data_IF_606221931027
#
_entry.id   IF_606221931027
#
_cell.length_a   1.000
_cell.length_b   1.000
_cell.length_c   1.000
_cell.angle_alpha   90.00
_cell.angle_beta   90.00
_cell.angle_gamma   90.00
#
_symmetry.space_group_name_H-M   'P 1'
#
loop_
_entity.id
_entity.type
_entity.pdbx_description
1 polymer ?
#
# COMPACT_ATOMS: atom_id res chain seq x y z
N UNK A 1 7.85 57.93 33.16
CA UNK A 1 7.16 58.41 34.90
C UNK A 1 7.54 56.76 35.10
N UNK A 2 8.73 57.38 36.45
CA UNK A 2 9.06 55.64 37.10
C UNK A 2 8.33 55.38 38.13
N UNK A 3 8.57 54.13 38.45
CA UNK A 3 8.98 53.52 39.75
C UNK A 3 9.11 52.14 39.80
N UNK A 4 10.45 51.26 39.55
CA UNK A 4 11.08 50.97 40.81
C UNK A 4 10.83 49.27 41.31
N UNK A 5 11.74 48.47 41.17
CA UNK A 5 12.16 47.08 41.64
C UNK A 5 12.55 47.32 43.03
N UNK A 6 12.43 46.37 43.84
CA UNK A 6 13.43 45.44 44.73
C UNK A 6 13.29 43.68 44.31
N UNK A 7 14.57 43.27 43.74
CA UNK A 7 15.62 42.84 44.00
C UNK A 7 15.82 42.15 45.10
N UNK A 8 16.15 40.61 44.63
CA UNK A 8 17.10 39.62 45.37
C UNK A 8 17.56 38.94 43.97
N UNK A 9 18.27 38.56 43.72
CA UNK A 9 19.66 38.82 43.34
C UNK A 9 20.14 37.46 44.67
N UNK A 10 20.95 36.46 43.81
CA UNK A 10 22.56 35.72 43.71
C UNK A 10 22.34 34.51 42.73
N UNK A 11 22.49 34.74 41.74
CA UNK A 11 24.27 35.01 41.11
C UNK A 11 25.40 33.71 41.12
N UNK A 12 26.04 33.65 40.55
CA UNK A 12 27.46 33.10 40.19
C UNK A 12 28.40 32.22 41.07
N UNK A 13 28.75 30.61 40.28
CA UNK A 13 29.98 30.74 39.44
C UNK A 13 31.01 30.67 39.98
N UNK A 14 31.85 29.59 39.81
CA UNK A 14 33.22 29.09 39.83
C UNK A 14 34.20 29.59 41.19
N UNK A 15 34.53 28.39 41.31
CA UNK A 15 36.24 28.34 42.32
C UNK A 15 35.68 27.17 43.33
N UNK A 16 37.10 25.70 43.17
CA UNK A 16 38.10 26.09 43.29
C UNK A 16 38.61 24.91 43.29
N UNK A 17 40.05 24.60 42.58
CA UNK A 17 41.34 23.49 42.75
C UNK A 17 40.87 22.72 43.88
N UNK A 18 40.75 21.31 43.92
CA UNK A 18 41.36 20.45 44.92
C UNK A 18 42.33 19.40 44.22
N UNK A 19 43.67 19.37 44.11
CA UNK A 19 44.63 18.41 44.06
C UNK A 19 44.69 17.44 45.09
N UNK A 20 44.50 16.04 45.11
CA UNK A 20 44.91 15.39 46.34
C UNK A 20 45.34 14.34 45.77
N UNK A 21 46.84 14.33 45.80
CA UNK A 21 48.03 13.13 45.80
C UNK A 21 47.46 12.08 45.61
N UNK A 22 48.18 10.87 44.61
CA UNK A 22 48.30 9.31 44.49
C UNK A 22 49.21 8.80 45.58
N UNK A 23 47.95 7.63 46.35
CA UNK A 23 49.32 6.45 46.55
C UNK A 23 49.66 6.06 45.78
N UNK A 24 50.80 5.74 45.91
CA UNK A 24 51.39 4.66 45.27
C UNK A 24 51.22 3.09 46.03
N UNK A 25 50.28 1.90 45.29
CA UNK A 25 50.15 0.73 45.57
C UNK A 25 50.34 0.15 44.72
N UNK A 26 51.67 -0.76 45.43
CA UNK A 26 52.45 -1.88 45.02
C UNK A 26 50.83 -3.03 44.45
N UNK A 27 50.66 -3.68 43.36
CA UNK A 27 50.10 -5.02 43.46
C UNK A 27 49.29 -5.19 41.87
N UNK A 28 50.07 -5.52 41.16
CA UNK A 28 49.72 -6.29 39.88
C UNK A 28 48.20 -7.57 40.56
N UNK A 29 46.82 -7.25 39.99
CA UNK A 29 46.13 -8.20 40.31
C UNK A 29 45.77 -7.79 38.36
N UNK A 30 45.70 -8.68 37.69
CA UNK A 30 45.03 -9.14 36.58
C UNK A 30 43.69 -9.27 36.21
N UNK A 31 42.79 -7.93 35.79
CA UNK A 31 41.36 -8.29 35.47
C UNK A 31 41.07 -9.64 34.63
N UNK A 32 40.15 -10.63 35.60
CA UNK A 32 39.96 -11.69 34.89
C UNK A 32 38.67 -11.15 33.64
N UNK A 33 38.58 -12.12 32.60
CA UNK A 33 37.49 -11.68 31.69
C UNK A 33 36.24 -11.78 32.18
N UNK A 34 35.62 -10.78 32.10
CA UNK A 34 34.02 -10.81 32.24
C UNK A 34 33.41 -11.62 31.07
N UNK A 35 32.99 -13.08 31.20
CA UNK A 35 32.21 -13.75 30.39
C UNK A 35 31.12 -12.83 29.46
N UNK A 36 31.44 -13.26 28.39
CA UNK A 36 30.24 -12.33 27.28
C UNK A 36 29.12 -12.92 27.87
N UNK A 37 27.91 -11.88 27.61
CA UNK A 37 26.42 -12.46 27.86
C UNK A 37 25.82 -13.33 26.70
N UNK A 38 25.86 -14.62 27.18
CA UNK A 38 25.26 -15.40 26.03
C UNK A 38 24.62 -14.75 25.03
N UNK A 39 24.67 -15.12 23.70
CA UNK A 39 23.56 -14.32 22.59
C UNK A 39 22.06 -14.84 23.60
N UNK A 40 21.20 -14.18 23.33
CA UNK A 40 19.96 -14.44 23.33
C UNK A 40 18.98 -15.20 22.19
N UNK A 41 18.70 -16.23 22.89
CA UNK A 41 17.52 -17.42 21.91
C UNK A 41 17.72 -16.80 20.68
N UNK A 42 17.91 -17.30 19.71
CA UNK A 42 17.92 -16.42 18.08
C UNK A 42 15.83 -16.83 18.28
N UNK A 43 15.62 -15.63 18.47
CA UNK A 43 13.99 -15.84 18.28
C UNK A 43 13.16 -16.83 17.37
N UNK A 44 12.16 -17.48 17.27
CA UNK A 44 11.68 -18.49 17.02
C UNK A 44 11.25 -18.18 15.26
N UNK A 45 11.49 -18.13 14.11
CA UNK A 45 11.24 -17.69 13.17
C UNK A 45 9.24 -16.94 13.25
N UNK A 46 9.31 -16.17 13.52
CA UNK A 46 7.17 -15.89 13.61
C UNK A 46 6.89 -16.50 12.46
N UNK A 47 6.01 -17.89 12.41
CA UNK A 47 5.18 -18.44 11.69
C UNK A 47 4.10 -17.22 11.27
N UNK A 48 4.45 -16.41 10.54
CA UNK A 48 3.72 -15.75 9.41
C UNK A 48 3.32 -16.88 8.45
N UNK A 49 1.82 -16.35 7.38
CA UNK A 49 1.37 -17.23 6.31
C UNK A 49 2.15 -16.69 4.93
N UNK A 50 2.96 -17.30 4.79
CA UNK A 50 3.90 -16.88 3.79
C UNK A 50 3.31 -17.22 2.56
N UNK A 51 2.35 -16.30 1.78
CA UNK A 51 2.21 -16.58 0.22
C UNK A 51 2.96 -16.79 -0.47
N UNK A 52 3.17 -17.70 -1.18
CA UNK A 52 4.42 -18.61 -2.03
C UNK A 52 4.84 -17.07 -3.29
N UNK A 53 6.13 -17.01 -3.31
CA UNK A 53 7.17 -16.57 -4.08
C UNK A 53 7.53 -17.42 -4.80
N UNK A 54 6.57 -18.61 -4.94
CA UNK A 54 7.69 -19.47 -6.12
C UNK A 54 7.24 -19.23 -7.72
N UNK A 55 9.03 -19.67 -8.61
CA UNK A 55 8.77 -18.78 -9.59
C UNK A 55 7.82 -19.34 -10.37
N UNK A 56 6.64 -18.47 -10.21
CA UNK A 56 5.45 -18.39 -11.64
C UNK A 56 5.81 -17.69 -12.56
N UNK A 57 5.23 -17.91 -13.64
CA UNK A 57 5.62 -16.92 -14.93
C UNK A 57 4.57 -15.90 -14.49
N UNK A 58 5.33 -14.70 -15.50
CA UNK A 58 4.91 -13.68 -15.49
C UNK A 58 3.44 -13.84 -16.10
N UNK A 59 1.96 -13.37 -15.96
CA UNK A 59 1.04 -13.83 -17.04
C UNK A 59 1.27 -12.63 -17.95
N UNK A 60 0.95 -13.02 -19.34
CA UNK A 60 1.49 -12.24 -21.07
C UNK A 60 0.87 -10.99 -20.56
N UNK A 61 -0.66 -10.61 -20.13
CA UNK A 61 -0.98 -9.59 -20.15
C UNK A 61 -1.00 -9.29 -18.89
N UNK A 62 -0.17 -9.06 -18.27
CA UNK A 62 0.35 -7.85 -17.01
C UNK A 62 1.08 -7.42 -16.64
N UNK A 63 0.84 -6.00 -16.45
CA UNK A 63 1.60 -4.86 -16.59
C UNK A 63 1.21 -4.18 -14.80
N UNK A 64 2.06 -2.77 -14.85
CA UNK A 64 1.95 -2.06 -14.05
C UNK A 64 0.48 -1.51 -14.23
N UNK A 65 0.14 -0.82 -13.27
CA UNK A 65 -1.14 -0.32 -13.03
C UNK A 65 -0.87 1.37 -13.48
N UNK A 66 -1.78 2.10 -13.84
CA UNK A 66 -1.76 3.31 -14.20
C UNK A 66 -0.95 4.36 -13.41
N UNK A 67 0.01 4.63 -13.27
CA UNK A 67 0.41 5.54 -12.37
C UNK A 67 0.70 7.12 -12.78
N UNK A 68 0.05 6.93 -14.35
CA UNK A 68 0.03 8.33 -14.68
C UNK A 68 1.13 8.83 -15.63
N UNK A 69 2.61 7.90 -15.44
CA UNK A 69 3.45 8.10 -16.28
C UNK A 69 4.17 6.54 -16.68
N UNK A 70 5.08 6.74 -18.10
CA UNK A 70 5.64 5.59 -18.69
C UNK A 70 6.93 4.91 -17.57
N UNK A 71 6.97 3.82 -17.45
CA UNK A 71 7.71 3.24 -16.24
C UNK A 71 8.67 3.16 -17.19
N UNK A 72 10.36 3.42 -16.66
CA UNK A 72 11.68 3.47 -17.03
C UNK A 72 12.11 2.50 -16.32
N UNK A 73 12.47 2.30 -15.01
CA UNK A 73 13.29 2.16 -14.39
C UNK A 73 12.33 1.25 -13.01
N UNK A 74 12.65 0.44 -12.72
CA UNK A 74 11.85 -0.70 -11.46
C UNK A 74 13.01 -1.12 -10.37
N UNK A 75 12.84 -1.04 -9.17
CA UNK A 75 13.80 -0.92 -8.04
C UNK A 75 12.79 -2.08 -6.98
N UNK A 76 13.81 -3.02 -6.60
CA UNK A 76 12.84 -3.91 -5.21
C UNK A 76 13.92 -3.18 -3.93
N UNK A 77 13.20 -3.57 -2.89
CA UNK A 77 13.41 -2.50 -1.48
C UNK A 77 14.40 -4.08 -0.90
N UNK A 78 15.31 -3.65 -0.39
CA UNK A 78 15.74 -4.58 0.79
C UNK A 78 14.50 -5.04 1.51
N UNK A 79 14.79 -6.66 2.11
CA UNK A 79 13.89 -7.01 3.46
C UNK A 79 13.91 -5.91 4.56
N UNK A 80 12.68 -5.17 5.44
CA UNK A 80 12.25 -4.34 6.27
C UNK A 80 11.18 -5.11 7.12
N UNK A 81 10.98 -4.88 8.31
CA UNK A 81 9.91 -5.11 8.69
C UNK A 81 9.79 -6.68 8.94
N UNK A 82 8.22 -6.84 8.98
CA UNK A 82 7.88 -8.41 9.11
C UNK A 82 7.38 -9.02 8.00
N UNK A 83 8.54 -9.80 7.23
CA UNK A 83 8.09 -10.01 5.80
C UNK A 83 7.98 -9.16 4.70
N UNK A 84 8.56 -7.80 4.60
CA UNK A 84 8.49 -6.71 3.93
C UNK A 84 8.58 -6.78 2.91
N UNK A 85 7.70 -5.86 2.10
CA UNK A 85 8.36 -6.18 0.34
C UNK A 85 7.73 -4.78 0.12
N UNK A 86 8.58 -4.31 -1.08
CA UNK A 86 8.63 -2.84 -1.62
C UNK A 86 9.01 -2.96 -3.36
N UNK A 87 8.00 -2.57 -3.73
CA UNK A 87 8.10 -2.24 -5.35
C UNK A 87 8.36 -0.57 -5.80
N UNK A 88 9.14 -0.09 -6.37
CA UNK A 88 9.35 1.52 -6.50
C UNK A 88 9.72 1.21 -8.32
N UNK A 89 8.82 2.36 -8.77
CA UNK A 89 8.33 2.55 -10.28
C UNK A 89 9.23 3.63 -10.49
N UNK A 90 10.13 3.99 -11.49
CA UNK A 90 10.47 5.03 -12.01
C UNK A 90 10.13 5.52 -12.93
N UNK A 91 10.00 6.67 -13.73
CA UNK A 91 9.66 7.37 -15.10
C UNK A 91 9.62 9.00 -15.34
N UNK A 92 8.83 9.04 -16.53
CA UNK A 92 8.73 10.18 -16.77
C UNK A 92 7.07 10.83 -17.03
N UNK A 93 6.51 11.37 -16.51
CA UNK A 93 4.98 12.21 -16.71
C UNK A 93 5.31 12.89 -18.36
N UNK A 94 4.12 12.72 -18.48
CA UNK A 94 3.48 14.10 -20.04
C UNK A 94 4.61 15.44 -20.41
N UNK A 95 4.69 15.57 -18.95
CA UNK A 95 4.92 17.11 -18.99
C UNK A 95 7.01 17.17 -18.47
N UNK A 96 7.34 16.21 -18.66
CA UNK A 96 8.85 15.77 -18.67
C UNK A 96 9.40 15.35 -17.20
N UNK A 97 8.56 15.83 -16.25
CA UNK A 97 9.00 15.49 -14.93
C UNK A 97 9.06 14.03 -14.42
N UNK A 98 10.22 13.92 -13.49
CA UNK A 98 10.50 12.60 -13.64
C UNK A 98 9.12 12.54 -11.57
N UNK A 99 8.75 11.15 -12.13
CA UNK A 99 7.62 10.63 -11.66
C UNK A 99 7.86 9.34 -10.52
N UNK A 100 8.11 9.19 -9.17
CA UNK A 100 8.04 7.55 -8.64
C UNK A 100 6.56 7.15 -8.33
N UNK A 101 6.23 5.71 -8.66
CA UNK A 101 5.37 5.70 -7.27
C UNK A 101 5.78 3.86 -6.41
N UNK A 102 6.15 3.68 -5.54
CA UNK A 102 6.18 3.00 -4.56
C UNK A 102 4.91 2.38 -3.83
N UNK A 103 5.00 0.92 -3.92
CA UNK A 103 4.07 -0.30 -3.49
C UNK A 103 4.86 -0.77 -2.49
N UNK A 104 4.35 -0.85 -1.07
CA UNK A 104 5.02 -1.63 0.19
C UNK A 104 4.01 -2.29 0.78
N UNK A 105 4.54 -3.49 1.61
CA UNK A 105 3.52 -4.11 2.38
C UNK A 105 4.28 -4.99 3.58
N UNK A 106 3.85 -5.09 4.57
CA UNK A 106 4.67 -5.59 5.75
C UNK A 106 3.61 -6.25 6.82
N UNK A 107 3.77 -6.89 7.46
CA UNK A 107 3.45 -7.32 8.82
C UNK A 107 3.67 -6.54 10.07
N UNK A 108 2.20 -6.15 10.44
CA UNK A 108 2.19 -5.50 11.67
C UNK A 108 1.45 -6.33 12.97
N UNK A 109 1.95 -5.86 14.58
CA UNK A 109 1.66 -6.52 15.40
C UNK A 109 0.28 -6.12 16.07
N UNK A 110 -0.89 -6.54 16.05
CA UNK A 110 -1.65 -5.75 16.53
C UNK A 110 -2.72 -7.15 17.47
N UNK A 111 -3.21 -6.29 18.11
CA UNK A 111 -4.09 -7.26 19.28
C UNK A 111 -3.24 -7.92 19.84
N UNK A 112 -2.12 -9.01 20.09
CA UNK A 112 -1.70 -10.19 19.54
C UNK A 112 -1.47 -10.96 18.43
N UNK A 113 -1.68 -10.67 17.43
CA UNK A 113 -1.65 -11.17 16.25
C UNK A 113 -1.18 -10.35 15.32
N UNK A 114 -1.25 -10.54 14.07
CA UNK A 114 -0.53 -10.17 12.89
C UNK A 114 -1.55 -9.80 11.84
N UNK A 115 -1.20 -8.25 11.64
CA UNK A 115 -2.10 -7.94 10.52
C UNK A 115 -1.37 -7.55 9.42
N UNK A 116 -1.60 -7.66 7.78
CA UNK A 116 -0.40 -7.62 6.70
C UNK A 116 -1.42 -5.69 6.17
N UNK A 117 -0.02 -5.21 6.47
CA UNK A 117 -0.59 -3.94 6.22
C UNK A 117 0.44 -3.66 4.95
N UNK A 118 -0.21 -1.96 4.08
CA UNK A 118 0.04 -1.73 2.98
C UNK A 118 -0.01 -0.45 2.79
N UNK A 119 0.69 0.08 1.74
CA UNK A 119 0.83 1.77 1.30
C UNK A 119 1.12 1.76 -0.47
N UNK A 120 0.46 2.33 -0.77
CA UNK A 120 0.45 2.58 -2.24
C UNK A 120 1.28 4.91 -2.33
N UNK A 121 2.48 4.89 -3.02
CA UNK A 121 2.48 6.35 -2.69
C UNK A 121 2.65 6.95 -4.31
N UNK A 122 2.72 8.07 -4.51
CA UNK A 122 3.19 8.50 -5.93
C UNK A 122 3.91 10.22 -5.63
N UNK A 123 4.64 10.59 -6.09
CA UNK A 123 5.11 11.75 -6.32
C UNK A 123 6.45 12.18 -7.14
N UNK A 124 6.86 13.33 -6.66
CA UNK A 124 8.38 13.26 -7.55
C UNK A 124 9.03 12.87 -6.27
N UNK A 125 10.23 13.11 -7.11
CA UNK A 125 11.71 12.67 -6.13
C UNK A 125 12.05 13.50 -4.52
N UNK A 126 11.33 15.05 -5.04
CA UNK A 126 11.37 15.81 -3.73
C UNK A 126 10.53 15.16 -2.43
N UNK A 127 9.56 14.85 -3.08
CA UNK A 127 8.27 14.86 -2.28
C UNK A 127 8.46 13.31 -1.34
N UNK A 128 8.93 12.22 -2.31
CA UNK A 128 9.53 10.87 -1.88
C UNK A 128 10.57 11.22 -1.20
N UNK A 129 11.07 12.24 -1.09
CA UNK A 129 12.90 12.18 -0.63
C UNK A 129 14.05 11.20 -1.15
N UNK A 130 13.59 11.05 -2.69
CA UNK A 130 15.01 10.14 -3.25
C UNK A 130 16.18 10.83 -3.56
N UNK A 131 17.33 9.63 -2.78
CA UNK A 131 18.63 10.22 -3.62
C UNK A 131 18.73 8.97 -4.07
N UNK A 132 20.00 9.06 -4.87
CA UNK A 132 20.90 7.98 -5.38
C UNK A 132 22.36 7.78 -4.82
N UNK A 133 22.43 6.97 -4.13
CA UNK A 133 23.83 6.57 -3.27
C UNK A 133 23.75 5.16 -3.47
N UNK A 134 25.07 4.94 -4.10
CA UNK A 134 26.01 3.55 -4.22
C UNK A 134 25.46 2.45 -5.37
N UNK A 135 24.68 3.26 -6.17
CA UNK A 135 24.01 2.00 -7.30
C UNK A 135 22.84 1.76 -6.53
N UNK A 136 22.11 1.95 -5.20
CA UNK A 136 20.75 2.26 -5.30
C UNK A 136 20.00 3.34 -5.20
N UNK A 137 18.50 3.24 -5.01
CA UNK A 137 17.87 4.89 -4.21
C UNK A 137 17.86 4.27 -3.22
N UNK A 138 17.57 5.70 -2.24
CA UNK A 138 17.15 6.06 -0.84
C UNK A 138 15.92 6.36 -0.89
N UNK A 139 14.67 6.17 -0.31
CA UNK A 139 13.09 6.72 -0.52
C UNK A 139 12.81 6.71 0.82
N UNK A 140 11.88 7.75 0.82
CA UNK A 140 11.33 8.38 2.38
C UNK A 140 9.39 8.44 2.45
N UNK A 141 9.01 7.00 2.36
CA UNK A 141 7.74 6.74 2.44
C UNK A 141 6.85 6.80 3.97
N UNK A 142 6.18 6.83 3.69
CA UNK A 142 4.87 7.01 5.08
C UNK A 142 5.40 5.91 5.66
N UNK A 143 5.07 5.37 7.14
CA UNK A 143 5.32 4.61 8.06
C UNK A 143 3.77 3.81 7.88
N UNK A 144 3.81 2.39 7.91
CA UNK A 144 2.27 1.48 7.71
C UNK A 144 1.95 1.78 8.94
N UNK A 145 2.27 1.54 9.84
CA UNK A 145 2.27 1.29 11.82
C UNK A 145 3.32 2.26 12.67
N UNK A 146 2.66 2.36 13.79
CA UNK A 146 3.73 2.66 15.04
C UNK A 146 4.91 1.51 15.12
N UNK A 147 6.19 1.53 14.97
CA UNK A 147 6.57 0.16 15.21
C UNK A 147 7.49 -0.17 13.98
N UNK A 148 6.37 -0.28 13.09
CA UNK A 148 6.54 -1.03 11.63
C UNK A 148 7.64 -0.22 11.08
N UNK A 149 8.83 -0.78 10.64
CA UNK A 149 10.07 -0.22 9.45
C UNK A 149 9.40 0.25 8.52
N UNK A 150 9.82 1.27 7.77
CA UNK A 150 9.21 1.61 6.13
C UNK A 150 10.58 0.78 5.41
N UNK A 151 10.48 0.58 3.89
CA UNK A 151 12.06 0.34 3.37
C UNK A 151 12.12 1.78 3.04
N UNK A 152 13.45 1.51 2.80
CA UNK A 152 14.87 2.34 2.69
C UNK A 152 15.33 2.55 1.31
N UNK A 153 15.81 1.32 1.44
CA UNK A 153 16.78 1.17 0.03
C UNK A 153 16.36 0.19 -0.72
N UNK A 154 17.06 0.69 -2.09
CA UNK A 154 15.84 0.41 -2.88
C UNK A 154 16.85 -0.51 -4.24
N UNK A 155 17.06 -1.03 -5.01
CA UNK A 155 18.02 -2.12 -5.86
C UNK A 155 17.22 -1.99 -7.11
N UNK A 156 18.44 -1.76 -8.71
CA UNK A 156 17.24 -1.94 -9.94
C UNK A 156 17.06 -3.28 -9.95
N UNK A 157 16.23 -3.81 -10.65
CA UNK A 157 15.99 -4.62 -11.22
C UNK A 157 15.24 -5.18 -12.55
N UNK A 158 15.44 -5.78 -13.46
CA UNK A 158 14.71 -5.94 -14.69
C UNK A 158 13.32 -5.84 -14.44
N UNK A 159 12.41 -5.44 -15.68
CA UNK A 159 11.17 -5.23 -15.74
C UNK A 159 10.25 -6.84 -15.31
N UNK A 160 10.87 -8.03 -15.94
CA UNK A 160 10.41 -9.38 -15.36
C UNK A 160 10.37 -9.37 -14.02
N UNK A 161 11.30 -9.15 -13.58
CA UNK A 161 11.75 -9.72 -12.03
C UNK A 161 10.44 -8.44 -11.15
N UNK A 162 10.22 -7.44 -11.76
CA UNK A 162 9.33 -6.08 -10.83
C UNK A 162 8.02 -7.06 -11.35
N UNK A 163 8.02 -7.14 -12.17
CA UNK A 163 5.82 -7.97 -12.89
C UNK A 163 6.01 -8.83 -11.81
N UNK A 164 6.94 -10.05 -11.29
CA UNK A 164 6.74 -11.00 -10.19
C UNK A 164 6.58 -10.49 -9.54
N UNK A 165 7.42 -9.41 -8.70
CA UNK A 165 6.94 -8.67 -7.42
C UNK A 165 5.95 -8.34 -8.05
N UNK A 166 5.43 -7.60 -8.67
CA UNK A 166 4.30 -6.87 -8.32
C UNK A 166 3.06 -7.86 -7.99
N UNK A 167 2.72 -8.74 -9.33
CA UNK A 167 1.84 -9.79 -9.11
C UNK A 167 1.73 -10.38 -7.40
N UNK A 168 2.99 -11.27 -7.02
CA UNK A 168 3.04 -11.24 -5.53
C UNK A 168 2.64 -10.57 -4.69
N UNK A 169 2.81 -9.05 -4.94
CA UNK A 169 1.78 -7.87 -3.67
C UNK A 169 0.21 -8.52 -3.78
N UNK A 170 -0.36 -8.15 -2.56
CA UNK A 170 -2.07 -7.79 -2.61
C UNK A 170 -2.07 -6.86 -3.65
N UNK A 171 -3.58 -6.79 -3.32
CA UNK A 171 -4.55 -5.60 -4.14
C UNK A 171 -4.26 -4.51 -3.25
N UNK A 172 -3.70 -3.40 -3.75
CA UNK A 172 -3.37 -2.04 -3.24
C UNK A 172 -3.96 -0.68 -3.60
N UNK A 173 -5.66 -1.21 -3.83
CA UNK A 173 -6.09 -0.10 -4.28
C UNK A 173 -5.74 0.37 -6.22
N UNK A 174 -5.21 -0.86 -6.73
CA UNK A 174 -4.78 -0.67 -8.38
C UNK A 174 -5.51 -0.51 -9.20
N UNK A 175 -6.94 -0.62 -8.84
CA UNK A 175 -7.89 -0.44 -10.36
C UNK A 175 -7.91 0.32 -11.00
N UNK A 176 -8.05 0.22 -12.10
CA UNK A 176 -8.29 1.12 -13.75
C UNK A 176 -9.57 1.61 -13.53
N UNK A 177 -10.29 2.61 -13.52
CA UNK A 177 -11.05 2.87 -13.68
C UNK A 177 -11.51 4.27 -14.44
N UNK A 178 -12.78 4.21 -15.22
CA UNK A 178 -12.96 4.87 -16.97
C UNK A 178 -13.02 6.43 -16.32
N UNK A 179 -13.13 7.03 -14.99
CA UNK A 179 -13.47 8.26 -14.47
C UNK A 179 -12.57 8.30 -13.22
N UNK A 180 -12.00 9.92 -13.03
CA UNK A 180 -11.38 9.53 -11.93
C UNK A 180 -12.47 9.89 -10.13
N UNK A 181 -12.18 8.56 -9.48
CA UNK A 181 -12.95 8.42 -8.45
C UNK A 181 -13.15 9.31 -7.06
N UNK A 182 -12.15 10.36 -7.43
CA UNK A 182 -12.51 11.32 -6.52
C UNK A 182 -13.36 12.63 -6.55
N UNK A 183 -14.29 12.54 -8.15
CA UNK A 183 -14.77 13.55 -8.62
C UNK A 183 -16.14 13.84 -8.02
N UNK A 184 -16.67 15.09 -7.85
CA UNK A 184 -17.64 15.41 -7.54
C UNK A 184 -19.24 14.64 -7.96
N UNK A 185 -20.24 14.35 -7.44
CA UNK A 185 -21.24 13.94 -8.21
C UNK A 185 -21.69 15.10 -9.32
N UNK A 186 -21.53 16.23 -8.94
CA UNK A 186 -21.94 17.47 -9.55
C UNK A 186 -21.03 17.69 -10.93
N UNK A 187 -19.53 17.06 -10.89
CA UNK A 187 -18.91 17.06 -11.65
C UNK A 187 -19.15 16.01 -12.89
N UNK A 188 -19.22 15.08 -12.21
CA UNK A 188 -19.58 13.68 -12.68
C UNK A 188 -21.04 13.80 -14.07
N UNK A 189 -21.90 14.34 -13.49
CA UNK A 189 -22.93 15.24 -13.76
C UNK A 189 -22.81 16.11 -15.11
N UNK A 190 -21.40 16.45 -15.23
CA UNK A 190 -21.56 17.66 -16.45
C UNK A 190 -20.55 16.96 -17.16
N UNK A 191 -19.83 15.68 -17.52
CA UNK A 191 -18.67 15.10 -18.04
C UNK A 191 -19.52 14.48 -19.43
N UNK A 192 -19.02 14.57 -20.01
CA UNK A 192 -19.04 14.01 -21.43
C UNK A 192 -19.34 12.72 -21.81
N UNK A 193 -20.58 12.13 -22.42
CA UNK A 193 -20.71 11.06 -22.52
C UNK A 193 -21.30 10.14 -21.03
N UNK A 194 -21.38 10.75 -19.84
CA UNK A 194 -22.12 10.24 -18.65
C UNK A 194 -23.55 10.55 -18.93
N UNK A 195 -24.26 9.49 -18.57
CA UNK A 195 -25.68 9.33 -18.58
C UNK A 195 -26.35 9.14 -17.17
N UNK A 196 -27.53 10.14 -16.72
CA UNK A 196 -28.10 10.06 -15.64
C UNK A 196 -28.78 8.67 -15.51
N UNK A 197 -28.83 7.56 -15.13
CA UNK A 197 -30.07 6.32 -15.22
C UNK A 197 -30.96 6.05 -13.70
N UNK A 198 -30.27 6.68 -12.51
CA UNK A 198 -31.47 6.74 -11.23
C UNK A 198 -31.05 8.34 -10.50
N UNK A 199 -31.61 8.07 -9.34
CA UNK A 199 -31.39 9.37 -8.32
C UNK A 199 -29.56 9.55 -8.17
N UNK A 200 -29.02 8.56 -7.70
CA UNK A 200 -27.96 8.84 -7.71
C UNK A 200 -26.65 8.32 -8.27
N UNK A 201 -27.21 7.44 -9.37
CA UNK A 201 -26.77 6.57 -10.46
C UNK A 201 -26.65 7.23 -11.82
N UNK A 202 -25.54 6.48 -12.56
CA UNK A 202 -24.87 7.20 -13.64
C UNK A 202 -24.28 6.02 -14.06
N UNK A 203 -24.39 6.57 -15.98
CA UNK A 203 -23.92 5.08 -16.76
C UNK A 203 -22.68 6.30 -17.46
N UNK A 204 -21.41 5.34 -17.83
CA UNK A 204 -20.59 5.51 -18.33
C UNK A 204 -19.60 4.67 -19.51
N UNK A 205 -19.65 4.61 -20.59
CA UNK A 205 -19.36 3.59 -21.64
C UNK A 205 -19.55 2.24 -21.06
N UNK A 206 -20.81 1.46 -20.49
CA UNK A 206 -20.96 0.46 -20.07
C UNK A 206 -20.94 0.06 -18.24
N UNK A 207 -20.43 1.16 -18.20
CA UNK A 207 -19.76 1.26 -16.59
C UNK A 207 -20.92 1.68 -15.53
N UNK A 208 -21.74 1.29 -14.75
CA UNK A 208 -22.68 1.60 -13.79
C UNK A 208 -21.91 2.73 -12.71
N UNK A 209 -22.02 3.81 -12.17
CA UNK A 209 -21.30 4.80 -11.14
C UNK A 209 -22.45 5.16 -10.39
N UNK A 210 -22.15 4.41 -9.19
CA UNK A 210 -23.58 4.93 -7.84
C UNK A 210 -22.59 6.08 -7.18
N UNK A 211 -23.18 7.25 -6.65
CA UNK A 211 -23.31 8.05 -5.85
C UNK A 211 -24.14 8.17 -4.53
N UNK A 212 -23.53 8.59 -3.29
CA UNK A 212 -24.12 8.92 -1.89
C UNK A 212 -23.91 10.52 -1.69
N UNK A 213 -24.90 11.07 -0.90
CA UNK A 213 -24.82 12.07 -0.28
C UNK A 213 -24.21 12.30 1.13
N UNK A 214 -23.22 13.16 1.13
CA UNK A 214 -23.10 13.28 2.80
C UNK A 214 -23.95 13.61 3.46
N UNK A 215 -24.07 12.95 4.60
CA UNK A 215 -24.59 13.40 5.88
C UNK A 215 -24.79 14.95 5.76
N UNK A 216 -24.01 15.78 5.28
CA UNK A 216 -23.97 17.42 5.37
C UNK A 216 -24.36 17.82 4.30
N UNK A 217 -25.52 16.84 3.22
CA UNK A 217 -26.09 17.32 2.56
C UNK A 217 -25.75 18.09 1.42
N UNK A 218 -24.71 18.84 1.67
CA UNK A 218 -23.95 19.66 0.66
C UNK A 218 -23.15 19.12 -0.56
N UNK A 219 -22.91 17.19 -0.91
CA UNK A 219 -22.09 17.28 -2.49
C UNK A 219 -22.26 15.73 -2.04
N UNK A 220 -22.71 15.16 -3.33
CA UNK A 220 -22.20 14.11 -3.47
C UNK A 220 -21.03 13.22 -4.09
N UNK A 221 -20.54 12.47 -3.50
CA UNK A 221 -19.15 11.38 -4.01
C UNK A 221 -19.48 10.32 -4.82
N UNK A 222 -18.60 10.05 -5.69
CA UNK A 222 -18.93 8.93 -6.12
C UNK A 222 -18.38 7.25 -5.17
N UNK A 223 -19.43 6.27 -4.67
CA UNK A 223 -18.89 5.41 -3.97
C UNK A 223 -18.85 4.23 -4.46
N UNK A 224 -19.22 3.74 -5.77
CA UNK A 224 -18.86 2.51 -6.20
C UNK A 224 -18.96 2.68 -7.83
N UNK A 225 -17.96 1.82 -8.32
CA UNK A 225 -18.44 1.94 -9.99
C UNK A 225 -18.90 -0.24 -10.54
N UNK A 226 -19.16 -0.25 -11.13
CA UNK A 226 -19.89 -1.44 -11.50
C UNK A 226 -19.71 -1.90 -13.19
N UNK A 227 -19.23 -2.75 -13.56
CA UNK A 227 -19.71 -3.26 -14.88
C UNK A 227 -19.95 -4.70 -15.15
N UNK A 228 -20.93 -5.50 -16.17
CA UNK A 228 -20.77 -6.83 -16.05
C UNK A 228 -21.00 -6.64 -18.06
N UNK A 229 -20.31 -5.48 -18.49
CA UNK A 229 -20.69 -5.45 -20.08
C UNK A 229 -19.24 -5.64 -19.93
N UNK A 230 -19.01 -7.01 -21.71
CA UNK A 230 -18.04 -7.26 -21.67
C UNK A 230 -17.48 -6.01 -22.64
N UNK A 231 -15.86 -5.68 -22.51
CA UNK A 231 -15.05 -4.63 -23.04
C UNK A 231 -15.04 -3.17 -22.18
N UNK A 232 -15.92 -3.24 -20.99
CA UNK A 232 -16.40 -1.83 -20.63
C UNK A 232 -14.81 -1.71 -19.85
N UNK A 233 -14.64 0.07 -19.72
CA UNK A 233 -13.00 0.10 -19.19
C UNK A 233 -13.35 0.71 -17.83
N UNK A 234 -13.17 -0.71 -17.53
CA UNK A 234 -12.83 -1.06 -15.60
C UNK A 234 -11.98 -2.53 -15.63
N UNK A 235 -11.04 -2.28 -15.58
CA UNK A 235 -10.04 -3.08 -15.46
C UNK A 235 -8.89 -3.58 -13.85
N UNK A 236 -8.48 -4.28 -13.89
CA UNK A 236 -7.38 -4.66 -12.74
C UNK A 236 -6.21 -5.85 -12.69
N UNK A 237 -5.37 -5.46 -13.01
CA UNK A 237 -4.14 -6.11 -13.71
C UNK A 237 -4.36 -7.03 -15.11
N UNK A 238 -5.06 -6.31 -15.58
CA UNK A 238 -5.11 -6.34 -17.19
C UNK A 238 -6.62 -7.71 -17.34
N UNK A 239 -7.45 -7.85 -15.96
CA UNK A 239 -8.50 -8.92 -16.37
C UNK A 239 -9.41 -7.95 -16.51
N UNK A 240 -10.49 -8.66 -17.72
CA UNK A 240 -10.99 -7.87 -18.36
C UNK A 240 -12.85 -8.60 -18.78
N UNK A 241 -13.63 -8.36 -18.66
CA UNK A 241 -15.07 -8.77 -18.61
C UNK A 241 -15.64 -9.34 -19.87
N UNK A 242 -15.85 -10.88 -19.12
CA UNK A 242 -16.11 -11.40 -20.79
C UNK A 242 -14.68 -12.28 -21.59
N UNK A 243 -13.65 -12.43 -21.40
CA UNK A 243 -12.51 -11.90 -21.66
C UNK A 243 -11.81 -13.84 -20.70
N UNK A 244 -11.41 -13.17 -19.52
CA UNK A 244 -10.64 -13.99 -18.77
C UNK A 244 -11.12 -14.76 -17.90
N UNK A 245 -10.28 -15.54 -17.23
CA UNK A 245 -11.09 -16.44 -16.60
C UNK A 245 -11.00 -16.61 -15.18
N UNK A 246 -11.22 -17.82 -14.15
CA UNK A 246 -10.34 -17.70 -12.51
C UNK A 246 -9.36 -17.80 -12.65
N UNK A 247 -8.63 -18.78 -13.47
CA UNK A 247 -7.51 -19.31 -13.69
C UNK A 247 -6.48 -17.96 -13.99
N UNK A 248 -7.10 -17.45 -14.86
CA UNK A 248 -6.41 -15.73 -15.45
C UNK A 248 -6.33 -15.14 -13.98
N UNK A 249 -7.48 -14.77 -13.23
CA UNK A 249 -7.50 -14.19 -12.05
C UNK A 249 -6.34 -14.49 -10.64
N UNK A 250 -6.35 -15.35 -10.60
CA UNK A 250 -5.78 -16.28 -9.69
C UNK A 250 -4.10 -16.39 -9.85
N UNK A 251 -4.11 -16.06 -11.69
CA UNK A 251 -2.70 -15.96 -11.93
C UNK A 251 -1.89 -14.92 -11.93
N UNK A 252 -2.91 -13.82 -11.35
CA UNK A 252 -2.41 -12.91 -11.46
C UNK A 252 -2.54 -11.69 -10.10
N UNK A 253 -3.04 -13.08 -8.87
CA UNK A 253 -3.03 -12.16 -7.47
C UNK A 253 -1.89 -13.02 -6.59
N UNK A 254 -1.69 -12.74 -5.55
CA UNK A 254 -1.16 -13.78 -4.70
C UNK A 254 -1.67 -14.96 -4.09
N UNK A 255 -1.63 -16.20 -4.00
CA UNK A 255 -2.39 -16.99 -3.19
C UNK A 255 -1.49 -17.73 -2.55
N UNK A 256 -1.81 -18.66 -1.09
CA UNK A 256 -1.54 -19.48 -0.56
C UNK A 256 -2.11 -21.42 -1.43
N UNK A 257 -0.83 -21.95 -1.51
CA UNK A 257 -0.74 -23.18 -2.05
C UNK A 257 -1.13 -24.11 -1.61
N UNK A 258 -1.87 -25.06 -2.17
CA UNK A 258 -3.13 -26.19 -1.96
C UNK A 258 -3.11 -27.10 -1.03
N UNK A 259 -2.90 -26.47 0.53
CA UNK A 259 -3.27 -27.12 1.59
C UNK A 259 -4.22 -26.46 2.30
N UNK A 260 -4.49 -25.06 1.54
CA UNK A 260 -5.85 -24.22 2.24
C UNK A 260 -6.68 -23.59 1.06
N UNK A 261 -6.60 -23.66 -0.11
CA UNK A 261 -7.65 -24.01 -0.82
C UNK A 261 -8.24 -24.53 -1.04
N UNK A 262 -8.30 -25.58 -0.54
CA UNK A 262 -9.45 -27.01 0.11
C UNK A 262 -10.43 -26.74 0.90
N UNK A 263 -9.94 -25.66 1.71
CA UNK A 263 -10.46 -25.97 2.84
C UNK A 263 -10.89 -24.15 3.00
N UNK A 264 -11.02 -23.28 2.36
CA UNK A 264 -11.78 -21.81 2.39
C UNK A 264 -11.34 -20.74 2.69
N UNK A 265 -9.44 -20.45 2.62
CA UNK A 265 -8.85 -19.72 3.40
C UNK A 265 -8.41 -18.61 2.63
N UNK A 266 -7.93 -17.33 3.13
CA UNK A 266 -7.79 -16.48 2.28
C UNK A 266 -6.29 -16.16 1.49
N UNK A 267 -6.69 -16.02 0.40
CA UNK A 267 -5.71 -15.80 -0.54
C UNK A 267 -4.34 -14.95 -0.03
N UNK A 268 -4.88 -13.95 0.89
CA UNK A 268 -3.51 -13.42 1.74
C UNK A 268 -4.19 -12.22 2.68
N UNK A 269 -3.82 -12.37 3.62
CA UNK A 269 -3.64 -11.43 4.78
C UNK A 269 -5.06 -11.70 5.48
N UNK A 270 -5.75 -11.10 5.98
CA UNK A 270 -6.97 -11.34 7.01
C UNK A 270 -7.53 -9.63 7.92
N UNK A 271 -8.91 -10.04 8.40
CA UNK A 271 -9.38 -8.95 9.09
C UNK A 271 -8.66 -7.91 9.99
N UNK A 272 -8.81 -7.16 9.36
CA UNK A 272 -8.16 -5.44 9.94
C UNK A 272 -6.92 -5.11 9.27
N UNK A 273 -6.48 -5.63 7.89
CA UNK A 273 -5.37 -5.31 7.13
C UNK A 273 -6.17 -5.62 5.79
N UNK A 274 -5.43 -5.45 5.23
CA UNK A 274 -4.97 -6.11 3.63
C UNK A 274 -5.64 -7.95 3.93
N UNK A 275 -6.87 -7.80 2.87
CA UNK A 275 -7.59 -8.82 2.98
C UNK A 275 -7.64 -9.60 1.62
N UNK A 276 -7.30 -10.56 0.74
CA UNK A 276 -8.12 -11.44 -0.09
C UNK A 276 -8.65 -12.25 -0.13
N UNK A 277 -9.55 -13.04 -0.34
CA UNK A 277 -10.39 -14.24 -0.47
C UNK A 277 -11.19 -14.95 -1.81
N UNK A 278 -11.33 -15.81 -1.70
CA UNK A 278 -12.35 -16.73 -2.48
C UNK A 278 -13.62 -16.85 -2.03
N UNK A 279 -14.82 -16.70 -2.91
CA UNK A 279 -15.90 -16.19 -2.61
C UNK A 279 -17.34 -16.91 -3.37
N UNK A 280 -18.19 -17.43 -2.71
CA UNK A 280 -19.34 -17.79 -3.64
C UNK A 280 -20.31 -17.12 -3.39
N UNK A 281 -21.01 -16.92 -4.61
CA UNK A 281 -22.60 -16.25 -4.86
C UNK A 281 -23.22 -17.04 -4.41
N UNK A 282 -24.55 -16.45 -4.00
CA UNK A 282 -25.87 -17.30 -3.23
C UNK A 282 -26.39 -18.22 -4.65
N UNK A 283 -25.46 -18.07 -5.68
CA UNK A 283 -26.27 -19.14 -7.53
C UNK A 283 -25.12 -20.65 -7.33
N UNK A 284 -23.88 -19.88 -6.33
CA UNK A 284 -22.89 -21.23 -6.63
C UNK A 284 -21.69 -20.79 -7.70
N UNK A 285 -21.95 -19.38 -8.08
CA UNK A 285 -20.74 -18.81 -8.89
C UNK A 285 -19.47 -18.28 -8.28
N UNK A 286 -17.77 -18.80 -8.48
CA UNK A 286 -17.41 -18.36 -7.66
C UNK A 286 -16.97 -16.95 -7.98
N UNK A 287 -16.42 -16.08 -7.03
CA UNK A 287 -16.09 -14.48 -6.95
C UNK A 287 -14.56 -14.46 -5.72
N UNK A 288 -13.71 -13.73 -6.26
CA UNK A 288 -12.90 -13.12 -5.90
C UNK A 288 -12.80 -11.84 -5.18
N UNK A 289 -12.76 -11.85 -4.17
CA UNK A 289 -12.79 -10.65 -3.12
C UNK A 289 -11.67 -10.20 -2.41
N UNK A 290 -11.76 -8.32 -2.31
CA UNK A 290 -10.11 -7.48 -2.04
C UNK A 290 -10.34 -6.50 -1.23
N UNK A 291 -9.55 -6.34 -0.01
CA UNK A 291 -9.93 -5.23 0.51
C UNK A 291 -8.37 -4.32 0.61
N UNK A 292 -8.90 -3.06 0.19
CA UNK A 292 -7.56 -2.16 1.26
C UNK A 292 -8.04 -1.11 1.76
N UNK A 293 -7.93 -1.02 3.05
CA UNK A 293 -8.46 -0.04 3.84
C UNK A 293 -9.97 0.15 3.85
N UNK A 294 -10.51 1.24 3.27
CA UNK A 294 -11.87 1.73 3.10
C UNK A 294 -12.18 0.80 2.04
N UNK A 295 -11.50 0.76 0.61
CA UNK A 295 -11.61 0.33 -0.59
C UNK A 295 -12.18 -1.38 -0.37
N UNK A 296 -13.40 -1.56 -1.55
CA UNK A 296 -13.50 -3.00 -1.59
C UNK A 296 -13.43 -3.32 -3.32
N UNK A 297 -12.78 -4.57 -3.95
CA UNK A 297 -13.19 -5.04 -5.22
C UNK A 297 -13.49 -6.28 -4.79
N UNK A 298 -14.32 -6.81 -5.94
CA UNK A 298 -14.92 -8.02 -6.38
C UNK A 298 -14.91 -8.07 -7.64
N UNK A 299 -14.24 -9.42 -8.29
CA UNK A 299 -14.52 -10.29 -9.14
C UNK A 299 -15.49 -11.35 -9.14
N UNK A 300 -16.51 -11.39 -9.83
CA UNK A 300 -17.37 -12.29 -10.04
C UNK A 300 -17.84 -12.87 -11.42
N UNK A 301 -17.51 -14.66 -11.42
CA UNK A 301 -17.29 -15.29 -12.12
C UNK A 301 -18.58 -15.97 -12.72
N UNK A 302 -19.08 -16.05 -13.66
CA UNK A 302 -20.06 -16.82 -14.19
C UNK A 302 -19.65 -18.04 -14.53
N UNK A 303 -21.06 -19.32 -14.52
CA UNK A 303 -20.73 -20.85 -14.19
C UNK A 303 -20.22 -21.38 -15.61
N UNK A 304 -20.17 -20.03 -16.66
CA UNK A 304 -18.62 -20.55 -17.50
C UNK A 304 -17.31 -20.54 -16.95
N UNK A 305 -17.25 -19.82 -16.32
CA UNK A 305 -15.74 -19.75 -15.42
C UNK A 305 -15.13 -18.14 -15.56
N UNK A 306 -15.59 -17.80 -16.50
CA UNK A 306 -15.47 -16.60 -17.17
C UNK A 306 -15.52 -15.40 -16.27
N UNK A 307 -14.63 -14.24 -16.27
CA UNK A 307 -15.03 -12.78 -15.25
C UNK A 307 -16.44 -12.09 -15.90
N UNK A 308 -17.38 -12.04 -15.32
CA UNK A 308 -19.00 -12.14 -15.96
C UNK A 308 -19.10 -10.26 -15.17
N UNK A 309 -18.65 -9.99 -14.07
CA UNK A 309 -18.66 -8.65 -13.50
C UNK A 309 -17.41 -8.29 -12.77
N UNK A 310 -16.97 -6.66 -12.58
CA UNK A 310 -16.31 -5.94 -11.73
C UNK A 310 -16.96 -5.13 -11.11
N UNK A 311 -16.68 -5.47 -9.71
CA UNK A 311 -17.35 -4.22 -8.65
C UNK A 311 -16.44 -3.31 -7.87
N UNK A 312 -16.26 -2.30 -7.97
CA UNK A 312 -15.40 -1.62 -7.06
C UNK A 312 -16.28 -0.43 -5.92
N UNK A 313 -15.65 -0.45 -5.10
CA UNK A 313 -16.22 0.63 -3.90
C UNK A 313 -15.53 0.82 -2.90
N UNK A 314 -15.77 2.19 -2.34
CA UNK A 314 -14.83 2.74 -1.09
C UNK A 314 -15.89 3.22 -0.35
N UNK A 315 -15.48 3.23 1.29
CA UNK A 315 -16.35 3.95 2.17
C UNK A 315 -15.26 5.15 2.60
N UNK A 316 -14.17 5.56 1.72
CA UNK A 316 -13.26 6.72 2.06
C UNK A 316 -14.29 8.06 2.30
N UNK A 317 -14.53 8.08 3.66
CA UNK A 317 -15.36 8.94 4.13
C UNK A 317 -14.54 10.92 4.82
N UNK A 318 -12.91 10.64 4.84
CA UNK A 318 -11.64 11.48 5.13
C UNK A 318 -11.05 12.07 4.72
N UNK A 319 -11.21 13.89 4.67
CA UNK A 319 -10.06 13.82 3.56
C UNK A 319 -10.44 14.37 1.85
N UNK A 320 -11.38 14.43 1.57
CA UNK A 320 -11.94 15.35 0.09
C UNK A 320 -11.99 16.63 0.75
N UNK A 321 -10.90 17.03 1.03
CA UNK A 321 -10.87 18.88 0.57
C UNK A 321 -10.77 18.92 -0.67
N UNK A 322 -11.85 18.79 -1.64
CA UNK A 322 -12.48 19.52 -2.84
C UNK A 322 -11.51 20.54 -3.34
N UNK A 323 -10.45 20.40 -3.63
CA UNK A 323 -9.86 21.80 -4.84
C UNK A 323 -11.27 22.13 -5.30
N UNK A 324 -11.16 23.65 -4.73
CA UNK A 324 -12.44 24.47 -5.48
C UNK A 324 -11.79 24.81 -6.63
N UNK A 325 -11.75 24.20 -7.69
CA UNK A 325 -11.95 24.48 -8.76
C UNK A 325 -12.13 25.26 -9.26
N UNK A 326 -11.41 26.72 -9.04
CA UNK A 326 -12.28 28.08 -9.98
C UNK A 326 -13.14 28.57 -10.88
N UNK A 327 -14.44 29.00 -10.44
CA UNK A 327 -15.31 29.59 -11.48
C UNK A 327 -14.12 30.80 -12.67
#
# INVERSE_FOLDING_TARGET
MKRIIPLILASLLLAACGAETLPAVTGAETPQPTALPEPAPEAEPVGLPQYFTQPRPVPEALDFPDCGFAVEECYLAEPFGLSGRALLLRGTDEGGGERFACRYISYAPEGGDYVLLGGSVEGGAEELGVREQGGALTVSVPRLAEGVPSPEVFYPVGRETALRAYRDMPYLDEIELPLDRDMSEARLAGTPGVVRTGGHEYEYEGVTISCREFWTRKAGYIYSFYSATPGAPISVRGLKIGESTLEDALARFPYLLEEYTLMGGPLYGGPGGLWGEPGMSDQGNPDLSFWYEDSFLRLSFGEDGILHSVFWSTSEYDDVTYKEDGA
#
